data_IF_227311810834
#
_entry.id   IF_227311810834
#
_cell.length_a   1.000
_cell.length_b   1.000
_cell.length_c   1.000
_cell.angle_alpha   90.00
_cell.angle_beta   90.00
_cell.angle_gamma   90.00
#
_symmetry.space_group_name_H-M   'P 1'
#
loop_
_entity.id
_entity.type
_entity.pdbx_description
1 polymer ?
#
# COMPACT_ATOMS: atom_id res chain seq x y z
N UNK A 1 26.21 41.56 75.76
CA UNK A 1 27.01 41.31 74.69
C UNK A 1 26.68 39.77 74.36
N UNK A 2 25.79 39.44 73.90
CA UNK A 2 25.66 38.59 73.03
C UNK A 2 26.12 38.68 71.08
N UNK A 3 26.80 37.18 70.93
CA UNK A 3 27.40 36.95 69.63
C UNK A 3 26.64 36.89 68.40
N UNK A 4 26.88 37.32 67.16
CA UNK A 4 26.02 37.23 65.71
C UNK A 4 25.49 35.65 65.69
N UNK A 5 25.23 34.98 65.31
CA UNK A 5 24.69 33.85 65.08
C UNK A 5 24.94 33.79 63.16
N UNK A 6 25.90 33.24 62.78
CA UNK A 6 26.17 33.27 60.75
C UNK A 6 24.82 32.15 60.71
N UNK A 7 24.00 32.57 60.14
CA UNK A 7 23.00 31.60 59.11
C UNK A 7 24.20 31.09 57.38
N UNK A 8 24.32 29.56 57.73
CA UNK A 8 24.85 28.76 56.44
C UNK A 8 23.88 28.85 56.00
N UNK A 9 23.20 29.27 54.89
CA UNK A 9 23.01 28.99 53.36
C UNK A 9 23.52 27.41 53.02
N UNK A 10 22.69 26.45 52.86
CA UNK A 10 22.87 25.72 52.04
C UNK A 10 22.41 25.59 50.54
N UNK A 11 22.96 26.02 49.45
CA UNK A 11 22.69 25.89 47.88
C UNK A 11 22.78 24.81 47.58
N UNK A 12 21.65 23.71 47.36
CA UNK A 12 20.91 22.56 47.18
C UNK A 12 21.13 22.84 45.27
N UNK A 13 21.88 22.78 44.48
CA UNK A 13 22.31 22.09 43.16
C UNK A 13 21.74 21.28 43.02
N UNK A 14 20.27 21.03 42.09
CA UNK A 14 19.82 20.03 41.68
C UNK A 14 20.64 20.45 40.03
N UNK A 15 21.02 18.78 39.92
CA UNK A 15 21.59 18.60 38.65
C UNK A 15 20.32 18.22 37.57
N UNK A 16 20.08 18.90 36.88
CA UNK A 16 18.82 18.33 36.16
C UNK A 16 19.62 17.37 34.91
N UNK A 17 19.52 16.03 35.06
CA UNK A 17 19.85 15.14 33.76
C UNK A 17 19.07 15.35 32.83
N UNK A 18 19.38 15.73 31.54
CA UNK A 18 18.42 16.18 30.73
C UNK A 18 19.15 14.66 30.10
N UNK A 19 17.96 13.62 29.90
CA UNK A 19 17.88 12.49 29.25
C UNK A 19 17.57 12.70 27.86
N UNK A 20 18.46 12.81 26.90
CA UNK A 20 18.66 13.12 25.41
C UNK A 20 17.71 11.73 25.27
N UNK A 21 16.41 12.24 24.63
CA UNK A 21 15.62 11.05 23.51
C UNK A 21 16.43 10.89 22.54
N UNK A 22 17.02 9.84 22.15
CA UNK A 22 17.50 9.64 20.34
C UNK A 22 16.24 10.16 19.49
N UNK A 23 17.36 10.88 18.35
CA UNK A 23 16.42 11.00 17.79
C UNK A 23 16.03 9.79 16.49
N UNK A 24 14.65 10.01 16.18
CA UNK A 24 14.39 8.84 15.52
C UNK A 24 15.36 8.62 14.06
N UNK A 25 15.96 7.22 14.10
CA UNK A 25 16.86 6.92 13.29
C UNK A 25 16.03 7.23 11.68
N UNK A 26 16.93 8.01 10.94
CA UNK A 26 16.13 7.83 9.26
C UNK A 26 16.96 7.18 8.62
N UNK A 27 15.13 5.84 8.13
CA UNK A 27 15.54 5.09 7.47
C UNK A 27 16.16 5.52 6.18
N UNK A 28 17.14 4.29 5.90
CA UNK A 28 17.92 4.68 4.58
C UNK A 28 16.98 4.35 3.47
N UNK A 29 16.77 5.71 2.76
CA UNK A 29 15.90 5.93 1.74
C UNK A 29 16.47 5.82 0.61
N UNK A 30 16.59 4.65 -0.48
CA UNK A 30 16.66 4.50 -1.82
C UNK A 30 15.60 5.35 -3.06
N UNK A 31 16.22 6.55 -3.14
CA UNK A 31 15.10 7.14 -3.80
C UNK A 31 15.21 7.20 -5.41
N UNK A 32 13.79 6.71 -6.14
CA UNK A 32 13.99 6.84 -7.66
C UNK A 32 14.60 5.67 -8.13
N UNK A 33 14.40 4.77 -7.85
CA UNK A 33 15.27 3.29 -8.18
C UNK A 33 14.43 2.37 -9.58
N UNK A 34 14.99 2.83 -10.31
CA UNK A 34 14.57 2.26 -12.12
C UNK A 34 14.55 0.93 -11.58
N UNK A 35 12.76 0.73 -12.09
CA UNK A 35 12.21 -0.95 -12.24
C UNK A 35 11.96 -1.12 -13.58
N UNK A 36 11.92 0.01 -14.55
CA UNK A 36 11.83 -0.60 -15.96
C UNK A 36 12.71 1.08 -16.78
N UNK A 37 12.11 0.53 -18.19
CA UNK A 37 13.06 1.39 -19.16
C UNK A 37 12.62 2.99 -18.96
N UNK A 38 11.11 3.50 -18.86
CA UNK A 38 10.33 4.69 -18.61
C UNK A 38 11.13 5.09 -17.18
N UNK A 39 11.28 6.71 -17.67
CA UNK A 39 11.58 7.60 -16.36
C UNK A 39 10.61 7.53 -15.31
N UNK A 40 8.97 6.92 -15.52
CA UNK A 40 7.90 7.03 -14.52
C UNK A 40 8.08 5.75 -13.60
N UNK A 41 8.95 4.71 -14.41
CA UNK A 41 8.49 3.51 -14.10
C UNK A 41 9.94 3.28 -12.66
N UNK A 42 9.50 4.02 -11.67
CA UNK A 42 10.97 4.19 -10.26
C UNK A 42 9.99 4.06 -9.29
N UNK A 43 10.89 3.07 -7.99
CA UNK A 43 10.35 3.26 -7.12
C UNK A 43 10.84 4.02 -5.70
N UNK A 44 10.69 4.24 -4.22
CA UNK A 44 11.68 4.29 -3.37
C UNK A 44 11.01 3.28 -2.42
N UNK A 45 12.57 3.28 -1.96
CA UNK A 45 13.02 1.93 -0.59
C UNK A 45 12.90 2.60 0.57
N UNK A 46 12.17 1.82 1.58
CA UNK A 46 12.91 2.42 3.04
C UNK A 46 13.59 1.10 3.58
N UNK A 47 14.53 0.94 4.22
CA UNK A 47 14.61 -0.23 4.64
C UNK A 47 14.58 0.49 6.32
N UNK A 48 14.90 -0.98 7.21
CA UNK A 48 14.81 -0.86 8.60
C UNK A 48 15.99 -0.31 9.03
N UNK A 49 16.04 0.30 10.36
CA UNK A 49 17.45 0.56 10.99
C UNK A 49 17.95 0.03 10.80
N UNK A 50 17.75 -1.53 12.02
CA UNK A 50 18.43 -2.55 12.52
C UNK A 50 18.50 -3.70 11.61
N UNK A 51 19.28 -4.62 11.43
CA UNK A 51 19.37 -5.84 11.59
C UNK A 51 18.54 -6.50 12.15
N UNK A 52 17.59 -7.11 11.27
CA UNK A 52 16.47 -7.98 12.07
C UNK A 52 17.24 -9.75 12.11
N UNK A 53 16.93 -10.35 12.98
CA UNK A 53 17.08 -11.84 13.26
C UNK A 53 16.41 -12.71 12.36
N UNK A 54 15.52 -12.02 11.14
CA UNK A 54 15.01 -12.72 9.50
C UNK A 54 15.28 -11.60 8.91
N UNK A 55 15.28 -11.93 7.65
CA UNK A 55 14.90 -10.96 6.74
C UNK A 55 13.91 -9.95 6.55
N UNK A 56 14.03 -9.05 6.49
CA UNK A 56 12.23 -8.39 6.60
C UNK A 56 11.51 -8.75 5.10
N UNK A 57 10.33 -8.91 6.39
CA UNK A 57 9.09 -9.17 4.90
C UNK A 57 8.78 -7.21 4.00
N UNK A 58 8.28 -7.72 3.15
CA UNK A 58 8.51 -6.64 2.40
C UNK A 58 6.66 -6.00 2.12
N UNK A 59 6.42 -4.66 2.20
CA UNK A 59 5.51 -3.46 2.07
C UNK A 59 5.71 -3.17 1.04
N UNK A 60 4.51 -3.48 -0.22
CA UNK A 60 4.62 -2.42 -1.44
C UNK A 60 3.42 -2.07 -1.16
N UNK A 61 3.70 -0.28 -1.55
CA UNK A 61 2.73 0.61 -1.85
C UNK A 61 2.27 0.99 -3.29
N UNK A 62 1.24 0.91 -3.39
CA UNK A 62 0.82 1.74 -4.71
C UNK A 62 -0.22 2.92 -4.72
N UNK A 63 0.09 3.86 -5.33
CA UNK A 63 -0.61 5.16 -4.46
C UNK A 63 -2.28 5.19 -5.89
N UNK A 64 -2.73 6.60 -5.37
CA UNK A 64 -3.87 6.27 -6.15
C UNK A 64 -4.08 7.45 -6.95
N UNK A 65 -4.45 7.82 -7.37
CA UNK A 65 -4.60 9.23 -8.25
C UNK A 65 -5.52 9.35 -9.45
N UNK A 66 -6.69 8.17 -9.78
CA UNK A 66 -7.75 7.87 -10.82
C UNK A 66 -7.02 7.83 -12.35
N UNK A 67 -5.77 7.10 -12.33
CA UNK A 67 -5.03 6.22 -13.37
C UNK A 67 -3.78 7.51 -13.95
N UNK A 68 -3.98 8.79 -13.50
CA UNK A 68 -3.53 10.07 -14.26
C UNK A 68 -2.58 11.12 -13.08
N UNK A 69 -2.86 11.05 -11.81
CA UNK A 69 -2.14 11.70 -10.87
C UNK A 69 -1.44 10.42 -9.50
N UNK A 70 -0.86 11.08 -8.95
CA UNK A 70 -0.15 10.31 -7.74
C UNK A 70 1.21 10.68 -7.84
N UNK A 71 1.67 10.27 -6.76
CA UNK A 71 3.45 10.13 -6.49
C UNK A 71 3.67 9.03 -4.96
N UNK A 72 4.50 8.36 -5.36
CA UNK A 72 4.95 7.39 -4.45
C UNK A 72 6.28 8.32 -3.44
N UNK A 73 6.19 9.53 -3.61
CA UNK A 73 6.72 10.33 -2.39
C UNK A 73 5.91 10.85 -2.02
N UNK A 74 4.15 10.83 -2.18
CA UNK A 74 3.16 11.93 -1.74
C UNK A 74 2.76 11.47 0.07
N UNK A 75 3.17 12.33 1.08
CA UNK A 75 2.91 12.29 2.42
C UNK A 75 2.02 11.67 2.68
N UNK A 76 0.92 11.44 1.97
CA UNK A 76 -1.02 10.68 2.40
C UNK A 76 -0.52 9.46 1.77
N UNK A 77 0.53 9.09 0.95
CA UNK A 77 1.00 7.98 0.47
C UNK A 77 1.86 6.81 1.74
N UNK A 78 2.81 7.52 2.09
CA UNK A 78 4.00 7.45 2.47
C UNK A 78 4.49 7.41 4.11
N UNK A 79 4.07 8.72 5.02
CA UNK A 79 4.24 9.02 6.06
C UNK A 79 4.05 8.08 7.41
N UNK A 80 2.84 7.77 7.18
CA UNK A 80 1.93 7.41 8.26
C UNK A 80 2.76 5.53 8.27
N UNK A 81 2.23 5.34 7.25
CA UNK A 81 2.76 3.69 6.72
C UNK A 81 4.50 3.09 7.06
N UNK A 82 5.13 4.50 6.77
CA UNK A 82 6.40 3.85 7.12
C UNK A 82 6.72 4.65 8.64
N UNK A 83 5.83 5.06 9.33
CA UNK A 83 6.11 5.37 10.48
C UNK A 83 5.26 4.17 11.58
N UNK A 84 4.78 2.97 10.96
CA UNK A 84 4.20 1.74 11.48
C UNK A 84 5.11 0.90 10.96
N UNK A 85 5.28 0.42 9.85
CA UNK A 85 5.51 -0.82 9.29
C UNK A 85 7.43 -0.87 9.32
N UNK A 86 7.97 0.39 9.31
CA UNK A 86 9.69 -0.13 9.11
C UNK A 86 9.98 0.11 10.99
N UNK A 87 9.66 0.64 12.21
CA UNK A 87 10.12 -0.05 13.24
C UNK A 87 9.81 -1.66 13.67
N UNK A 88 8.69 -1.84 12.84
CA UNK A 88 8.49 -3.38 13.25
C UNK A 88 9.10 -3.97 12.15
N UNK A 89 10.24 -3.69 11.21
CA UNK A 89 11.48 -4.37 10.73
C UNK A 89 10.84 -5.06 9.33
N UNK A 90 9.63 -3.77 8.45
CA UNK A 90 9.35 -4.10 7.07
C UNK A 90 10.23 -3.46 6.48
N UNK A 91 10.52 -3.96 4.91
CA UNK A 91 11.07 -3.39 4.23
C UNK A 91 9.53 -2.67 2.98
N UNK A 92 9.93 -1.43 3.02
CA UNK A 92 8.77 -0.73 2.61
C UNK A 92 9.24 -0.06 0.73
N UNK A 93 8.54 -0.21 0.41
CA UNK A 93 8.46 -0.10 -1.77
C UNK A 93 7.70 0.57 -1.97
N UNK A 94 7.60 2.09 -1.74
CA UNK A 94 6.33 3.03 -3.04
C UNK A 94 6.86 2.89 -4.39
N UNK A 95 5.82 2.91 -5.00
CA UNK A 95 6.07 2.91 -6.81
C UNK A 95 5.30 3.59 -6.99
N UNK A 96 6.11 4.60 -8.27
CA UNK A 96 5.32 4.94 -9.32
C UNK A 96 5.08 4.40 -10.89
N UNK A 97 3.79 4.13 -11.24
CA UNK A 97 3.56 3.46 -12.81
C UNK A 97 3.69 4.66 -13.62
N UNK A 98 3.71 4.72 -15.21
CA UNK A 98 3.33 5.37 -16.13
C UNK A 98 2.04 6.04 -15.87
N UNK A 99 1.35 7.34 -16.03
CA UNK A 99 0.23 7.69 -15.69
C UNK A 99 -0.60 7.95 -16.84
N UNK A 100 -1.70 8.10 -17.35
CA UNK A 100 -2.23 8.86 -18.35
C UNK A 100 -2.25 9.98 -18.78
N UNK A 101 -1.83 10.51 -20.05
CA UNK A 101 -2.19 10.02 -20.86
C UNK A 101 -1.31 8.72 -21.56
N UNK A 102 -0.12 8.93 -21.40
CA UNK A 102 1.07 8.16 -21.77
C UNK A 102 0.75 6.31 -21.72
N UNK A 103 0.22 5.80 -20.71
CA UNK A 103 -0.19 4.81 -20.57
C UNK A 103 -1.94 4.47 -19.42
N UNK A 104 -2.40 3.73 -20.50
CA UNK A 104 -4.05 3.38 -19.65
C UNK A 104 -3.66 2.33 -18.81
N UNK A 105 -4.68 2.35 -17.99
CA UNK A 105 -4.70 1.15 -16.53
C UNK A 105 -4.05 -0.15 -16.62
N UNK A 106 -4.43 -0.94 -17.56
CA UNK A 106 -3.93 -2.33 -18.56
C UNK A 106 -2.38 -2.11 -18.12
N UNK A 107 -1.83 -0.83 -18.59
CA UNK A 107 -0.85 -1.07 -18.70
C UNK A 107 -0.23 -0.26 -17.57
N UNK A 108 -0.45 0.44 -17.03
CA UNK A 108 -0.40 0.39 -15.31
C UNK A 108 -0.17 -0.68 -14.68
N UNK A 109 -1.21 -1.40 -14.66
CA UNK A 109 -1.00 -2.89 -14.00
C UNK A 109 0.45 -3.61 -14.46
N UNK A 110 0.88 -3.52 -15.93
CA UNK A 110 1.90 -4.15 -15.85
C UNK A 110 2.52 -3.51 -15.29
N UNK A 111 3.07 -2.45 -15.43
CA UNK A 111 4.41 -1.43 -14.68
C UNK A 111 4.52 -2.22 -13.19
N UNK A 112 2.97 -2.17 -12.71
CA UNK A 112 2.73 -3.08 -11.33
C UNK A 112 3.10 -3.98 -11.57
N UNK A 113 2.92 -4.60 -11.94
CA UNK A 113 3.56 -6.65 -11.93
C UNK A 113 5.15 -6.62 -12.23
N UNK A 114 6.09 -5.70 -13.23
CA UNK A 114 7.60 -5.37 -13.21
C UNK A 114 7.83 -4.86 -11.99
N UNK A 115 7.24 -4.25 -11.52
CA UNK A 115 7.66 -3.40 -10.04
C UNK A 115 8.01 -4.75 -8.89
N UNK A 116 7.06 -5.51 -8.80
CA UNK A 116 6.89 -6.18 -7.70
C UNK A 116 8.20 -7.64 -8.57
N UNK A 117 7.97 -7.63 -9.43
CA UNK A 117 9.08 -8.67 -10.22
C UNK A 117 10.56 -8.04 -10.00
N UNK A 118 10.85 -6.57 -10.06
CA UNK A 118 12.15 -6.26 -9.75
C UNK A 118 12.04 -6.59 -8.26
N UNK A 119 11.72 -6.31 -7.38
CA UNK A 119 11.17 -6.04 -5.74
C UNK A 119 11.75 -7.06 -5.45
N UNK A 120 11.19 -8.40 -6.20
CA UNK A 120 11.30 -9.88 -5.47
C UNK A 120 13.14 -9.86 -6.01
N UNK A 121 13.47 -9.50 -7.05
CA UNK A 121 14.57 -9.96 -7.49
C UNK A 121 15.96 -8.90 -6.38
N UNK A 122 15.35 -7.94 -5.87
CA UNK A 122 16.17 -6.66 -5.14
C UNK A 122 16.20 -7.53 -4.17
N UNK A 123 15.28 -7.82 -3.14
CA UNK A 123 15.17 -7.92 -2.18
C UNK A 123 16.11 -8.97 -1.09
N UNK A 124 16.95 -9.74 -1.71
CA UNK A 124 18.14 -10.46 -0.95
C UNK A 124 19.38 -9.33 -0.42
N UNK A 125 19.30 -8.25 -1.46
CA UNK A 125 20.13 -6.99 -1.67
C UNK A 125 20.03 -6.07 -0.54
N UNK A 126 18.57 -5.86 0.15
CA UNK A 126 18.31 -5.43 1.01
C UNK A 126 17.85 -6.02 2.32
N UNK A 127 18.54 -7.61 2.42
CA UNK A 127 18.26 -8.42 3.78
C UNK A 127 16.26 -8.67 3.37
N UNK A 128 15.96 -8.55 2.64
CA UNK A 128 14.81 -8.40 2.14
C UNK A 128 14.06 -9.77 2.19
N UNK A 129 13.06 -10.97 2.46
CA UNK A 129 12.10 -11.59 2.48
C UNK A 129 11.21 -11.80 0.89
N UNK A 130 11.46 -12.00 0.02
CA UNK A 130 11.01 -12.31 -1.36
C UNK A 130 9.77 -12.96 -1.56
N UNK A 131 9.89 -14.01 -0.71
CA UNK A 131 8.12 -14.81 -0.22
C UNK A 131 7.56 -14.09 0.88
N UNK A 132 7.90 -13.45 1.36
CA UNK A 132 6.97 -12.53 2.25
C UNK A 132 6.73 -11.27 1.91
N UNK A 133 6.02 -11.24 0.47
CA UNK A 133 5.62 -9.77 -0.06
C UNK A 133 4.02 -9.40 0.13
N UNK A 134 3.69 -8.10 0.35
CA UNK A 134 2.57 -7.59 0.78
C UNK A 134 2.14 -6.60 -0.05
N UNK A 135 1.15 -6.36 -0.66
CA UNK A 135 1.00 -5.00 -2.29
C UNK A 135 -0.43 -4.77 -1.63
N UNK A 136 0.00 -3.18 -1.25
CA UNK A 136 -1.06 -2.54 -0.99
C UNK A 136 -1.64 -1.28 -2.06
N UNK A 137 -3.31 -1.07 -2.18
CA UNK A 137 -3.33 0.06 -3.21
C UNK A 137 -4.27 0.38 -3.01
N UNK A 138 -4.48 2.07 -3.27
CA UNK A 138 -5.52 2.72 -2.98
C UNK A 138 -6.40 2.79 -4.18
N UNK A 139 -7.55 3.44 -3.87
CA UNK A 139 -8.42 4.04 -5.21
C UNK A 139 -7.90 3.19 -6.29
N UNK A 140 -7.11 4.14 -7.78
CA UNK A 140 -7.17 3.46 -8.93
C UNK A 140 -5.72 2.66 -8.57
N UNK A 141 -4.50 2.41 -7.76
CA UNK A 141 -3.62 1.46 -7.41
C UNK A 141 -4.30 0.66 -6.81
N UNK A 142 -4.99 0.29 -5.62
CA UNK A 142 -6.20 -0.39 -5.87
C UNK A 142 -7.21 -1.41 -6.81
N UNK A 143 -7.45 -0.94 -8.23
CA UNK A 143 -7.60 -0.98 -9.02
C UNK A 143 -6.55 -2.31 -9.81
N UNK A 144 -5.45 -1.20 -10.13
CA UNK A 144 -4.34 -1.95 -10.78
C UNK A 144 -3.48 -3.34 -9.85
N UNK A 145 -3.87 -3.25 -8.78
CA UNK A 145 -3.36 -4.20 -7.69
C UNK A 145 -4.75 -5.30 -8.01
N UNK A 146 -5.65 -5.45 -7.97
CA UNK A 146 -6.92 -6.08 -8.25
C UNK A 146 -7.06 -6.69 -9.82
N UNK A 147 -6.45 -5.81 -10.39
CA UNK A 147 -6.05 -6.36 -11.91
C UNK A 147 -5.36 -7.06 -12.41
N UNK A 148 -3.90 -7.16 -11.71
CA UNK A 148 -3.01 -7.94 -11.87
C UNK A 148 -3.11 -9.29 -11.46
N UNK A 149 -3.44 -9.01 -9.84
CA UNK A 149 -3.94 -10.32 -9.23
C UNK A 149 -4.77 -10.86 -9.59
N UNK A 150 -5.84 -10.81 -10.80
CA UNK A 150 -6.66 -11.69 -11.63
C UNK A 150 -6.25 -11.72 -12.61
N UNK A 151 -5.23 -11.44 -13.74
CA UNK A 151 -5.32 -11.74 -15.02
C UNK A 151 -3.48 -12.48 -14.72
N UNK A 152 -3.86 -14.08 -14.44
CA UNK A 152 -2.34 -14.64 -14.64
C UNK A 152 -1.81 -14.36 -16.05
N UNK A 153 -2.29 -13.77 -17.12
CA UNK A 153 -1.30 -13.78 -18.21
C UNK A 153 -0.82 -12.39 -17.88
N UNK A 154 -1.27 -11.07 -17.26
CA UNK A 154 -0.22 -9.90 -17.04
C UNK A 154 0.50 -10.39 -16.24
N UNK A 155 0.36 -11.33 -14.96
CA UNK A 155 1.16 -11.64 -13.82
C UNK A 155 2.74 -12.59 -14.61
N UNK A 156 2.34 -13.11 -15.20
CA UNK A 156 3.05 -14.19 -16.19
C UNK A 156 4.34 -13.31 -17.42
N UNK A 157 3.59 -12.76 -17.88
CA UNK A 157 4.29 -11.61 -19.32
C UNK A 157 5.01 -10.53 -18.76
N UNK A 158 4.87 -10.07 -17.60
CA UNK A 158 5.36 -9.01 -16.51
C UNK A 158 6.40 -9.52 -15.55
N UNK A 159 6.75 -11.12 -15.20
CA UNK A 159 7.44 -11.98 -14.29
C UNK A 159 7.10 -11.95 -12.67
N UNK A 160 5.64 -11.27 -12.92
CA UNK A 160 5.11 -10.91 -11.42
C UNK A 160 5.23 -12.28 -10.73
N UNK A 161 5.52 -12.66 -9.70
CA UNK A 161 5.20 -14.34 -8.98
C UNK A 161 3.99 -13.64 -7.94
N UNK A 162 3.63 -14.32 -7.85
CA UNK A 162 2.47 -14.20 -6.37
C UNK A 162 3.01 -13.58 -5.56
N UNK A 163 2.56 -12.78 -4.74
CA UNK A 163 2.58 -12.50 -3.47
C UNK A 163 1.57 -13.33 -2.23
N UNK A 164 2.18 -13.02 -0.81
CA UNK A 164 1.45 -13.29 0.57
C UNK A 164 0.38 -12.86 0.27
N UNK A 165 -0.15 -11.47 -0.02
CA UNK A 165 -1.55 -10.81 0.50
C UNK A 165 -1.71 -9.79 -0.44
N UNK A 166 -2.68 -9.22 -0.62
CA UNK A 166 -3.05 -7.84 -1.07
C UNK A 166 -4.20 -7.25 -0.15
N UNK A 167 -3.92 -5.71 0.12
CA UNK A 167 -4.81 -4.69 0.24
C UNK A 167 -5.44 -3.78 -0.07
N UNK A 168 -6.61 -3.45 -0.09
CA UNK A 168 -7.19 -2.80 -1.46
C UNK A 168 -8.09 -1.61 -0.44
N UNK A 169 -7.32 -0.31 -0.29
CA UNK A 169 -7.99 0.47 0.08
C UNK A 169 -8.98 1.34 -0.50
N UNK A 170 -10.33 1.38 -0.19
CA UNK A 170 -11.07 1.84 -1.02
C UNK A 170 -11.31 1.99 -2.61
N UNK A 171 -11.00 0.87 -2.85
CA UNK A 171 -10.50 0.48 -4.45
C UNK A 171 -11.51 0.51 -5.44
N UNK A 172 -11.16 1.03 -6.64
CA UNK A 172 -12.27 1.37 -7.98
C UNK A 172 -12.46 0.19 -9.02
N UNK A 173 -13.35 0.24 -9.74
CA UNK A 173 -13.21 -0.39 -11.08
C UNK A 173 -13.47 -2.11 -11.07
N UNK A 174 -13.37 -2.13 -10.05
CA UNK A 174 -13.72 -4.14 -9.93
C UNK A 174 -14.10 -4.73 -11.06
N UNK A 175 -15.75 -3.93 -11.34
CA UNK A 175 -16.37 -4.49 -12.45
C UNK A 175 -17.27 -3.35 -13.62
N UNK A 176 -15.72 -3.15 -14.48
CA UNK A 176 -16.37 -1.86 -15.56
C UNK A 176 -17.17 -2.65 -16.63
N UNK A 177 -18.05 -3.78 -16.53
CA UNK A 177 -18.48 -4.42 -17.01
C UNK A 177 -20.34 -3.86 -16.56
N UNK A 178 -20.10 -3.84 -15.14
CA UNK A 178 -21.50 -3.18 -14.77
C UNK A 178 -21.35 -1.31 -14.00
N UNK A 179 -20.05 -1.07 -14.06
CA UNK A 179 -20.01 0.32 -13.98
C UNK A 179 -20.50 0.83 -15.44
N UNK A 180 -19.81 1.02 -16.21
CA UNK A 180 -19.60 1.92 -17.34
C UNK A 180 -20.99 2.03 -18.24
N UNK A 181 -21.54 1.07 -18.26
CA UNK A 181 -22.91 1.22 -18.56
C UNK A 181 -24.07 2.33 -17.87
N UNK A 182 -23.55 2.22 -16.79
CA UNK A 182 -24.44 2.91 -15.29
C UNK A 182 -23.78 4.44 -15.39
N UNK A 183 -24.54 5.78 -14.77
CA UNK A 183 -24.02 6.84 -14.20
C UNK A 183 -22.89 6.80 -13.43
N UNK A 184 -21.77 7.21 -14.05
CA UNK A 184 -20.52 6.76 -13.22
C UNK A 184 -19.45 8.31 -13.52
N UNK A 185 -18.13 8.36 -12.65
CA UNK A 185 -17.94 9.88 -12.84
C UNK A 185 -16.98 9.91 -13.87
N UNK A 186 -16.53 11.29 -14.22
CA UNK A 186 -16.23 11.50 -15.78
C UNK A 186 -14.69 10.93 -15.45
N UNK A 187 -14.37 10.57 -14.64
CA UNK A 187 -12.66 10.37 -15.27
C UNK A 187 -12.49 8.42 -15.48
N UNK A 188 -13.57 7.93 -14.91
CA UNK A 188 -13.68 6.65 -15.90
C UNK A 188 -13.95 6.54 -17.45
N UNK A 189 -14.52 7.68 -17.62
CA UNK A 189 -14.28 7.74 -19.63
C UNK A 189 -12.82 7.80 -19.99
N UNK A 190 -12.43 8.33 -19.19
CA UNK A 190 -11.17 9.34 -19.49
C UNK A 190 -9.81 7.92 -19.44
N UNK A 191 -10.81 6.93 -18.11
CA UNK A 191 -9.16 5.93 -18.34
C UNK A 191 -9.87 4.72 -19.02
N UNK A 192 -11.08 4.48 -19.15
CA UNK A 192 -11.83 3.09 -19.82
C UNK A 192 -12.53 3.43 -21.20
N UNK A 193 -12.77 4.77 -21.95
CA UNK A 193 -13.29 5.38 -23.07
C UNK A 193 -14.65 4.31 -22.87
N UNK A 194 -15.41 4.34 -24.06
CA UNK A 194 -16.36 3.89 -24.54
C UNK A 194 -16.61 2.44 -25.36
N UNK A 195 -15.32 1.38 -25.25
CA UNK A 195 -15.51 0.22 -26.08
C UNK A 195 -15.42 -1.06 -24.54
N UNK A 196 -16.25 -1.83 -24.39
CA UNK A 196 -17.35 -2.50 -23.99
C UNK A 196 -15.86 -3.89 -24.04
N UNK A 197 -15.37 -4.23 -24.47
CA UNK A 197 -14.24 -4.71 -25.29
C UNK A 197 -13.27 -4.55 -24.43
N UNK A 198 -13.05 -3.39 -24.23
CA UNK A 198 -11.64 -2.56 -23.55
C UNK A 198 -12.08 -2.82 -21.86
N UNK A 199 -13.09 -2.61 -21.90
CA UNK A 199 -13.92 -2.60 -20.36
C UNK A 199 -13.61 -3.82 -19.55
N UNK A 200 -14.09 -5.14 -20.45
CA UNK A 200 -13.44 -6.56 -20.32
C UNK A 200 -12.55 -6.64 -19.60
N UNK A 201 -11.14 -6.36 -20.58
CA UNK A 201 -9.57 -6.43 -20.32
C UNK A 201 -9.47 -5.21 -19.35
N UNK A 202 -9.41 -4.25 -19.18
CA UNK A 202 -9.39 -3.63 -17.84
C UNK A 202 -9.88 -4.09 -16.56
N UNK A 203 -11.27 -5.32 -16.51
CA UNK A 203 -12.24 -5.13 -15.30
C UNK A 203 -11.60 -6.54 -14.32
N UNK A 204 -10.95 -5.63 -12.89
CA UNK A 204 -10.79 -7.48 -12.61
C UNK A 204 -11.57 -8.74 -12.35
N UNK A 205 -12.80 -8.15 -12.59
CA UNK A 205 -14.50 -9.32 -12.42
C UNK A 205 -14.27 -10.14 -13.31
N UNK A 206 -14.08 -9.25 -14.52
CA UNK A 206 -13.65 -9.93 -15.65
C UNK A 206 -12.76 -11.45 -16.11
N UNK A 207 -11.44 -10.47 -15.17
CA UNK A 207 -10.28 -11.84 -15.54
C UNK A 207 -10.10 -13.15 -14.57
N UNK A 208 -11.10 -12.64 -13.28
CA UNK A 208 -10.98 -13.96 -12.37
C UNK A 208 -10.47 -15.50 -12.74
N UNK A 209 -9.67 -15.73 -12.51
CA UNK A 209 -9.84 -17.39 -12.53
C UNK A 209 -9.28 -18.55 -11.57
N UNK A 210 -9.30 -17.74 -10.29
CA UNK A 210 -8.82 -18.60 -9.25
C UNK A 210 -6.81 -18.42 -9.01
N UNK A 211 -7.23 -19.03 -7.56
CA UNK A 211 -5.74 -18.97 -7.31
C UNK A 211 -4.96 -17.41 -7.38
N UNK A 212 -5.93 -16.17 -6.42
CA UNK A 212 -5.28 -14.90 -6.63
C UNK A 212 -4.86 -15.10 -4.98
N UNK A 213 -3.63 -14.02 -5.13
CA UNK A 213 -3.38 -13.50 -3.89
C UNK A 213 -4.63 -13.24 -2.89
N UNK A 214 -4.72 -13.92 -1.03
CA UNK A 214 -5.64 -13.58 -0.47
C UNK A 214 -6.03 -12.00 -0.34
N UNK A 215 -7.23 -11.24 -0.17
CA UNK A 215 -6.87 -10.09 0.20
C UNK A 215 -8.05 -9.37 0.78
N UNK A 216 -7.72 -8.22 1.48
CA UNK A 216 -8.38 -7.81 2.30
C UNK A 216 -8.81 -6.53 1.62
N UNK A 217 -10.04 -6.06 1.72
CA UNK A 217 -10.59 -4.57 0.93
C UNK A 217 -11.15 -4.13 2.06
N UNK A 218 -10.46 -2.96 2.47
CA UNK A 218 -11.01 -1.89 3.10
C UNK A 218 -11.97 -0.78 2.56
N UNK A 219 -13.66 -0.48 3.09
CA UNK A 219 -14.20 0.94 2.32
C UNK A 219 -14.62 1.33 2.89
N UNK A 220 -15.18 3.01 2.52
CA UNK A 220 -15.62 3.57 3.00
C UNK A 220 -17.06 3.47 3.15
N UNK A 221 -17.36 3.79 4.45
CA UNK A 221 -19.12 3.44 5.08
C UNK A 221 -19.71 4.94 5.25
N UNK A 222 -18.82 6.14 5.04
CA UNK A 222 -19.48 7.37 4.10
C UNK A 222 -20.53 7.35 3.23
N UNK A 223 -20.20 6.57 2.61
CA UNK A 223 -21.13 6.45 1.44
C UNK A 223 -21.46 5.04 0.78
N UNK A 224 -22.71 4.81 -0.03
CA UNK A 224 -23.51 3.89 0.10
C UNK A 224 -22.37 2.82 -1.01
N UNK A 225 -21.91 3.21 -1.70
CA UNK A 225 -21.45 2.45 -3.12
C UNK A 225 -19.82 1.82 -2.66
N UNK A 226 -18.92 2.48 -2.25
CA UNK A 226 -17.85 1.77 -1.72
C UNK A 226 -17.74 0.47 -0.83
N UNK A 227 -18.09 0.18 -0.16
CA UNK A 227 -18.15 -1.25 0.96
C UNK A 227 -19.31 -2.14 -0.26
N UNK A 228 -20.05 -1.78 -0.77
CA UNK A 228 -21.45 -2.93 -1.76
C UNK A 228 -20.20 -2.88 -2.80
N UNK A 229 -19.46 -2.30 -3.62
CA UNK A 229 -18.90 -2.66 -4.81
C UNK A 229 -17.62 -3.85 -4.48
N UNK A 230 -17.04 -3.46 -3.07
CA UNK A 230 -15.80 -4.24 -2.98
C UNK A 230 -16.27 -5.89 -1.94
N UNK A 231 -17.57 -5.75 -1.28
CA UNK A 231 -18.33 -6.87 -1.25
C UNK A 231 -18.63 -7.71 -2.53
N UNK A 232 -18.84 -7.03 -3.27
CA UNK A 232 -19.60 -8.32 -4.93
C UNK A 232 -18.21 -8.55 -5.46
N UNK A 233 -17.58 -7.70 -5.08
CA UNK A 233 -15.78 -8.23 -5.90
C UNK A 233 -15.01 -9.19 -5.14
N UNK A 234 -15.32 -9.24 -3.52
CA UNK A 234 -14.96 -10.00 -2.58
C UNK A 234 -15.95 -11.38 -2.74
N UNK A 235 -17.10 -11.26 -3.23
CA UNK A 235 -17.90 -12.73 -3.29
C UNK A 235 -17.29 -13.67 -4.41
N UNK A 236 -17.11 -12.28 -5.61
CA UNK A 236 -16.64 -13.07 -7.30
C UNK A 236 -15.41 -14.24 -7.07
N UNK A 237 -14.11 -13.02 -6.06
CA UNK A 237 -13.13 -13.76 -5.44
C UNK A 237 -13.11 -14.95 -4.57
N UNK A 238 -14.37 -14.97 -3.85
CA UNK A 238 -14.47 -16.59 -2.77
C UNK A 238 -14.99 -17.54 -3.84
N UNK A 239 -15.92 -16.87 -4.29
CA UNK A 239 -16.44 -18.34 -5.33
C UNK A 239 -15.73 -19.15 -6.73
N UNK A 240 -14.71 -18.14 -6.47
CA UNK A 240 -13.37 -18.58 -7.74
C UNK A 240 -12.54 -19.61 -6.33
N UNK A 241 -12.75 -19.76 -5.08
CA UNK A 241 -11.81 -19.93 -4.44
C UNK A 241 -10.77 -19.29 -3.76
N UNK A 242 -10.78 -18.29 -4.06
CA UNK A 242 -9.54 -17.55 -3.42
C UNK A 242 -10.41 -17.10 -1.94
N UNK A 243 -9.56 -16.35 -1.14
CA UNK A 243 -9.71 -15.81 0.00
C UNK A 243 -10.09 -14.00 0.22
N UNK A 244 -11.13 -13.44 0.87
CA UNK A 244 -11.15 -12.44 0.67
C UNK A 244 -12.15 -11.84 2.40
N UNK A 245 -11.55 -10.62 2.83
CA UNK A 245 -11.66 -10.21 4.31
C UNK A 245 -12.41 -9.05 3.70
N UNK A 246 -13.84 -8.28 4.37
CA UNK A 246 -14.00 -6.51 4.22
C UNK A 246 -14.23 -6.33 5.49
N UNK A 247 -13.53 -4.85 5.89
CA UNK A 247 -13.53 -3.90 6.48
C UNK A 247 -13.85 -2.76 6.36
N UNK A 248 -15.67 -2.72 6.90
CA UNK A 248 -16.27 -1.01 6.31
C UNK A 248 -15.57 -0.02 7.35
N UNK A 249 -14.94 1.54 7.20
CA UNK A 249 -14.52 2.24 8.31
C UNK A 249 -15.20 3.68 8.02
N UNK A 250 -15.48 4.06 8.66
CA UNK A 250 -15.93 5.43 8.96
C UNK A 250 -15.17 6.55 8.44
N UNK A 251 -14.20 6.70 7.85
CA UNK A 251 -13.57 7.09 6.96
C UNK A 251 -13.77 7.72 5.21
N UNK A 252 -13.74 9.09 5.15
CA UNK A 252 -13.70 9.66 3.58
C UNK A 252 -12.27 8.36 3.04
N UNK A 253 -12.67 8.80 1.77
CA UNK A 253 -11.80 8.11 -0.02
C UNK A 253 -10.45 8.54 0.64
N UNK A 254 -10.12 9.83 1.04
CA UNK A 254 -8.60 10.29 1.13
C UNK A 254 -7.93 9.67 3.09
N UNK A 255 -8.93 9.98 3.85
CA UNK A 255 -8.66 9.39 5.03
C UNK A 255 -8.57 7.84 5.11
N UNK A 256 -8.78 7.20 4.24
CA UNK A 256 -8.75 5.72 4.13
C UNK A 256 -7.43 5.49 3.66
N UNK A 257 -6.38 6.52 2.69
CA UNK A 257 -5.44 6.12 2.41
C UNK A 257 -4.49 7.07 3.48
N UNK A 258 -5.06 8.17 4.07
CA UNK A 258 -3.49 8.59 4.48
C UNK A 258 -3.74 8.29 6.07
N UNK A 259 -4.97 7.66 6.88
CA UNK A 259 -4.50 7.43 8.25
C UNK A 259 -4.17 6.42 8.53
N UNK A 260 -3.74 4.91 7.56
CA UNK A 260 -3.80 3.94 7.45
C UNK A 260 -2.08 4.30 7.69
N UNK A 261 -1.98 3.31 9.08
CA UNK A 261 -0.25 3.33 9.71
C UNK A 261 -0.44 4.26 10.97
N UNK A 262 -1.62 5.13 11.06
CA UNK A 262 -1.77 6.05 12.50
C UNK A 262 -2.38 5.09 13.45
N UNK A 263 -2.62 5.01 15.02
CA UNK A 263 -3.08 4.62 15.64
C UNK A 263 -4.48 4.08 15.92
N UNK A 264 -5.16 3.40 14.68
CA UNK A 264 -6.76 3.67 14.76
C UNK A 264 -7.00 2.03 14.56
N UNK A 265 -8.28 1.83 14.46
CA UNK A 265 -8.92 0.52 13.92
C UNK A 265 -9.10 -0.24 12.88
N UNK A 266 -8.61 0.59 11.87
CA UNK A 266 -8.25 0.43 10.00
C UNK A 266 -7.17 0.04 10.15
N UNK A 267 -5.68 0.62 11.32
CA UNK A 267 -4.56 0.01 10.92
C UNK A 267 -4.25 -1.61 11.72
N UNK A 268 -5.07 -1.25 12.69
CA UNK A 268 -4.98 -2.60 13.46
C UNK A 268 -5.54 -3.71 12.97
N UNK A 269 -6.63 -3.30 11.89
CA UNK A 269 -7.42 -4.61 11.34
C UNK A 269 -6.73 -5.19 9.90
N UNK A 270 -5.62 -4.04 8.95
CA UNK A 270 -5.10 -4.19 8.32
C UNK A 270 -3.63 -4.88 9.07
N UNK A 271 -2.97 -4.77 10.24
CA UNK A 271 -2.02 -5.21 10.48
C UNK A 271 -2.03 -6.99 10.83
N UNK A 272 -3.10 -7.09 11.34
CA UNK A 272 -3.72 -8.51 12.02
C UNK A 272 -3.78 -9.36 10.66
N UNK A 273 -4.71 -8.60 9.49
CA UNK A 273 -4.65 -9.63 8.61
C UNK A 273 -3.21 -9.82 7.55
N UNK A 274 -2.18 -8.59 7.54
CA UNK A 274 -0.96 -8.67 7.24
C UNK A 274 -0.48 -10.40 8.37
N UNK A 275 -0.08 -9.83 9.42
CA UNK A 275 0.19 -10.75 10.38
C UNK A 275 0.23 -12.38 10.41
N UNK A 276 -1.05 -12.71 9.91
CA UNK A 276 -1.65 -13.89 9.70
C UNK A 276 -1.51 -14.84 8.69
N UNK A 277 -0.77 -13.74 7.33
CA UNK A 277 -0.52 -14.60 6.00
C UNK A 277 0.91 -14.60 6.46
N UNK A 278 1.48 -13.80 6.70
CA UNK A 278 2.82 -13.42 6.85
C UNK A 278 3.97 -15.05 7.20
N UNK A 279 4.54 -15.87 6.54
CA UNK A 279 5.04 -16.98 6.76
C UNK A 279 6.22 -16.67 8.14
N UNK A 280 5.85 -17.98 9.17
CA UNK A 280 6.09 -17.93 10.38
C UNK A 280 7.76 -18.73 10.71
#
# INVERSE_FOLDING_TARGET
>A
MRPPRLRHSLLALTLALAIALPAPASAAALTDQRYGPDAAQIADVYLPDAPHARPAPILVIVHGGSWKNGDKAAAEVVDNKLAHWLPQGYAIVSVNTRLMPQARPEAQAEDLGRAIAWITQQAPSWQADASNVIVMGHSSGGHLLALLAADDAMRQRTGAPLWRASVILDGAGFDLLDVMPRPHAPFYDEAFGTDPARWAVASPAAQLRGGQPPALFVCSTLRPDPCRRAQRYADLLTAQGGQAELVGVARNHAQINADVGADNDETRAISAFIDARLAR
#
